data_IF_586559018140
#
_entry.id   IF_586559018140
#
_cell.length_a   1.000
_cell.length_b   1.000
_cell.length_c   1.000
_cell.angle_alpha   90.00
_cell.angle_beta   90.00
_cell.angle_gamma   90.00
#
_symmetry.space_group_name_H-M   'P 1'
#
loop_
_entity.id
_entity.type
_entity.pdbx_description
1 polymer ?
#
# COMPACT_ATOMS: atom_id res chain seq x y z
N UNK A 1 -27.69 -27.52 4.87
CA UNK A 1 -27.80 -26.10 5.38
C UNK A 1 -26.37 -26.07 6.46
N UNK A 2 -25.91 -27.01 6.93
CA UNK A 2 -24.56 -27.30 7.05
C UNK A 2 -23.43 -27.01 6.46
N UNK A 3 -23.74 -27.47 4.81
CA UNK A 3 -22.30 -27.24 4.01
C UNK A 3 -22.87 -25.99 3.16
N UNK A 4 -23.58 -24.67 3.27
CA UNK A 4 -23.51 -23.66 3.16
C UNK A 4 -22.62 -23.00 3.82
N UNK A 5 -22.77 -22.77 4.85
CA UNK A 5 -21.94 -22.42 6.13
C UNK A 5 -20.48 -22.20 5.87
N UNK A 6 -20.12 -23.40 5.93
CA UNK A 6 -18.52 -23.73 5.53
C UNK A 6 -17.91 -23.51 3.80
N UNK A 7 -18.83 -22.96 2.99
CA UNK A 7 -18.50 -22.72 2.11
C UNK A 7 -18.54 -20.81 1.61
N UNK A 8 -19.27 -20.58 2.44
CA UNK A 8 -19.65 -19.09 2.78
C UNK A 8 -18.09 -18.69 3.89
N UNK A 9 -17.81 -19.26 4.48
CA UNK A 9 -16.52 -19.12 5.76
C UNK A 9 -15.76 -18.80 4.76
N UNK A 10 -15.12 -20.16 3.65
CA UNK A 10 -14.41 -20.26 2.88
C UNK A 10 -13.98 -19.07 2.05
N UNK A 11 -15.35 -19.07 1.31
CA UNK A 11 -15.08 -17.94 0.50
C UNK A 11 -14.97 -16.23 0.96
N UNK A 12 -14.96 -16.09 2.71
CA UNK A 12 -15.23 -14.67 2.89
C UNK A 12 -13.57 -14.90 3.37
N UNK A 13 -13.06 -15.96 3.94
CA UNK A 13 -11.79 -16.10 4.39
C UNK A 13 -10.29 -15.52 2.96
N UNK A 14 -11.17 -16.31 1.79
CA UNK A 14 -10.10 -16.10 0.94
C UNK A 14 -10.22 -14.78 0.07
N UNK A 15 -11.86 -14.12 0.44
CA UNK A 15 -11.89 -12.29 -0.28
C UNK A 15 -10.84 -11.62 0.93
N UNK A 16 -10.95 -11.82 1.98
CA UNK A 16 -9.92 -10.97 2.81
C UNK A 16 -8.54 -11.22 3.11
N UNK A 17 -8.39 -12.48 1.91
CA UNK A 17 -6.86 -12.60 2.34
C UNK A 17 -6.31 -12.01 0.82
N UNK A 18 -7.05 -11.83 -0.28
CA UNK A 18 -7.09 -11.35 -1.71
C UNK A 18 -7.07 -9.96 -1.15
N UNK A 19 -8.02 -9.16 -0.42
CA UNK A 19 -7.77 -8.01 -0.04
C UNK A 19 -6.44 -7.13 0.82
N UNK A 20 -6.58 -8.37 1.08
CA UNK A 20 -5.00 -8.39 2.61
C UNK A 20 -3.87 -7.63 1.53
N UNK A 21 -3.62 -9.07 0.35
CA UNK A 21 -2.61 -8.74 -0.32
C UNK A 21 -3.01 -7.43 -1.43
N UNK A 22 -4.05 -7.17 -1.78
CA UNK A 22 -3.87 -5.96 -2.76
C UNK A 22 -3.47 -5.07 -1.95
N UNK A 23 -4.08 -4.81 -0.78
CA UNK A 23 -3.15 -3.33 0.37
C UNK A 23 -2.19 -3.49 0.32
N UNK A 24 -1.49 -4.51 0.81
CA UNK A 24 -0.28 -4.73 0.86
C UNK A 24 0.45 -3.65 -0.33
N UNK A 25 0.13 -4.18 -1.29
CA UNK A 25 0.83 -4.11 -2.78
C UNK A 25 0.04 -2.33 -2.88
N UNK A 26 -0.82 -2.05 -3.35
CA UNK A 26 -0.90 -0.85 -3.08
C UNK A 26 -0.71 0.43 -2.06
N UNK A 27 -0.11 -0.25 -0.83
CA UNK A 27 0.19 0.69 0.02
C UNK A 27 1.63 0.40 -0.60
N UNK A 28 2.39 -0.30 -1.28
CA UNK A 28 3.75 -0.36 -1.03
C UNK A 28 4.04 0.26 -2.62
N UNK A 29 3.09 0.18 -3.54
CA UNK A 29 2.89 0.91 -4.87
C UNK A 29 2.65 2.53 -4.77
N UNK A 30 1.74 2.81 -3.37
CA UNK A 30 2.00 4.39 -3.05
C UNK A 30 3.01 5.47 -2.33
N UNK A 31 3.74 4.51 -1.75
CA UNK A 31 4.94 4.87 -0.86
C UNK A 31 6.26 4.99 -2.07
N UNK A 32 5.97 4.42 -3.27
CA UNK A 32 6.75 4.55 -4.30
C UNK A 32 6.44 5.49 -5.09
N UNK A 33 5.52 5.88 -4.72
CA UNK A 33 4.65 6.85 -6.00
C UNK A 33 5.02 8.53 -5.04
N UNK A 34 5.09 8.13 -3.93
CA UNK A 34 5.16 9.22 -2.93
C UNK A 34 6.80 9.46 -2.82
N UNK A 35 7.72 8.64 -2.82
CA UNK A 35 9.08 8.91 -3.19
C UNK A 35 9.80 9.27 -4.76
N UNK A 36 8.99 8.78 -5.51
CA UNK A 36 9.38 9.37 -7.21
C UNK A 36 8.99 11.14 -7.14
N UNK A 37 7.50 10.92 -6.44
CA UNK A 37 7.28 12.57 -6.67
C UNK A 37 7.75 13.18 -5.81
N UNK A 38 8.90 13.14 -5.05
CA UNK A 38 9.35 13.68 -4.18
C UNK A 38 10.32 14.06 -4.18
N UNK A 39 11.00 13.16 -5.49
CA UNK A 39 12.52 12.98 -6.53
C UNK A 39 12.16 14.38 -7.17
N UNK A 40 10.98 13.68 -8.23
CA UNK A 40 10.91 14.81 -9.42
C UNK A 40 10.81 16.33 -8.85
N UNK A 41 10.17 16.72 -7.79
CA UNK A 41 9.79 17.80 -7.21
C UNK A 41 8.42 17.90 -7.45
N UNK A 42 7.47 17.14 -7.78
CA UNK A 42 5.58 17.11 -8.01
C UNK A 42 5.21 18.47 -7.39
N UNK A 43 4.46 19.11 -7.70
CA UNK A 43 3.90 20.54 -7.19
C UNK A 43 3.02 19.92 -5.96
N UNK A 44 2.07 18.90 -6.50
CA UNK A 44 0.84 18.32 -5.87
C UNK A 44 1.06 16.92 -5.31
N UNK A 45 1.72 16.40 -4.43
CA UNK A 45 2.41 15.01 -4.41
C UNK A 45 1.56 14.30 -3.89
N UNK A 46 -0.05 15.14 -3.20
CA UNK A 46 -1.10 13.78 -2.78
C UNK A 46 -1.71 13.16 -3.85
N UNK A 47 -1.79 14.26 -4.98
CA UNK A 47 -2.50 13.63 -6.54
C UNK A 47 -1.95 13.16 -7.42
N UNK A 48 -0.54 13.02 -7.17
CA UNK A 48 0.19 12.41 -8.10
C UNK A 48 0.26 11.04 -7.40
N UNK A 49 0.42 10.82 -6.03
CA UNK A 49 0.39 9.38 -5.29
C UNK A 49 -1.19 8.88 -5.91
N UNK A 50 -2.23 9.50 -5.58
CA UNK A 50 -3.49 8.82 -5.82
C UNK A 50 -3.50 8.61 -7.52
N UNK A 51 -3.26 9.15 -8.46
CA UNK A 51 -3.43 8.70 -9.81
C UNK A 51 -2.38 7.87 -9.81
N UNK A 52 -1.22 7.81 -9.41
CA UNK A 52 -0.25 6.69 -10.11
C UNK A 52 -1.16 5.14 -9.36
N UNK A 53 -1.48 5.58 -8.26
CA UNK A 53 -2.05 4.28 -7.42
C UNK A 53 -3.38 3.47 -7.98
N UNK A 54 -4.05 4.31 -8.94
CA UNK A 54 -4.78 4.40 -9.60
C UNK A 54 -4.56 3.55 -11.07
N UNK A 55 -3.41 3.77 -11.42
CA UNK A 55 -3.10 3.67 -12.99
C UNK A 55 -2.55 1.76 -12.39
N UNK A 56 -1.60 1.49 -10.95
CA UNK A 56 -1.16 0.53 -10.76
C UNK A 56 -2.51 -0.83 -10.42
N UNK A 57 -3.78 -0.13 -9.43
CA UNK A 57 -4.93 -0.67 -9.45
C UNK A 57 -5.71 -0.99 -10.18
N UNK A 58 -5.59 -0.80 -11.61
CA UNK A 58 -6.73 -1.22 -12.50
C UNK A 58 -7.02 -2.83 -12.06
N UNK A 59 -5.56 -3.61 -12.35
CA UNK A 59 -6.35 -4.96 -11.53
C UNK A 59 -6.18 -5.40 -10.17
N UNK A 60 -6.28 -4.39 -9.34
CA UNK A 60 -6.44 -5.06 -7.77
C UNK A 60 -8.15 -4.57 -7.23
N UNK A 61 -8.30 -5.45 -6.60
CA UNK A 61 -9.39 -5.16 -5.95
C UNK A 61 -9.88 -4.23 -4.46
N UNK A 62 -8.74 -3.75 -4.04
CA UNK A 62 -8.24 -2.73 -3.02
C UNK A 62 -8.54 -1.16 -3.75
N UNK A 63 -8.87 -0.74 -3.03
CA UNK A 63 -9.31 0.61 -3.40
C UNK A 63 -8.46 2.17 -3.07
N UNK A 64 -7.29 2.43 -3.45
CA UNK A 64 -6.35 2.90 -3.58
C UNK A 64 -7.27 4.35 -2.53
N UNK A 65 -7.88 4.84 -2.11
CA UNK A 65 -8.66 6.01 -1.16
C UNK A 65 -8.53 4.92 0.04
N UNK A 66 -7.76 3.58 0.40
CA UNK A 66 -7.87 3.11 1.73
C UNK A 66 -6.26 2.65 1.74
N UNK A 67 -5.50 2.92 0.66
CA UNK A 67 -4.60 2.37 0.20
C UNK A 67 -3.46 4.09 0.61
N UNK A 68 -3.62 4.83 0.16
CA UNK A 68 -3.27 5.97 -0.17
C UNK A 68 -2.41 6.47 1.52
N UNK A 69 -3.82 6.48 2.03
CA UNK A 69 -3.91 7.42 3.28
C UNK A 69 -3.06 6.43 4.42
N UNK A 70 -2.33 5.27 4.28
CA UNK A 70 -1.14 4.78 5.15
C UNK A 70 -0.32 5.18 5.06
N UNK A 71 -0.13 6.03 3.95
CA UNK A 71 0.94 6.84 3.74
C UNK A 71 1.28 8.35 3.84
N UNK A 72 0.39 8.21 3.31
CA UNK A 72 0.39 10.34 3.28
C UNK A 72 -0.55 10.64 4.50
N UNK A 73 -0.49 9.89 5.71
CA UNK A 73 -1.43 10.54 6.72
C UNK A 73 -0.71 10.23 7.51
N UNK A 74 0.55 9.25 7.89
CA UNK A 74 1.81 9.09 8.67
C UNK A 74 2.84 9.58 8.36
N UNK A 75 3.30 10.70 9.30
CA UNK A 75 4.55 11.84 9.07
C UNK A 75 5.68 10.81 9.44
N UNK A 76 5.67 9.84 10.12
CA UNK A 76 6.74 8.77 10.43
C UNK A 76 7.30 8.22 9.06
N UNK A 77 6.03 7.67 8.24
CA UNK A 77 6.71 6.85 7.05
C UNK A 77 6.55 7.56 6.04
N UNK A 78 6.43 9.27 6.26
CA UNK A 78 6.66 10.15 4.81
C UNK A 78 8.44 10.29 5.24
N UNK A 79 9.09 10.05 6.09
CA UNK A 79 10.05 10.87 6.36
C UNK A 79 10.75 9.60 6.08
N UNK A 80 10.71 8.37 6.58
CA UNK A 80 11.06 6.74 6.15
C UNK A 80 11.28 6.48 4.98
N UNK A 81 10.25 7.35 3.90
CA UNK A 81 10.07 7.29 2.64
C UNK A 81 11.34 8.28 1.94
N UNK A 82 11.15 9.36 2.90
CA UNK A 82 11.88 10.80 1.52
C UNK A 82 13.67 10.24 2.35
N UNK A 83 14.11 9.35 3.87
CA UNK A 83 15.03 8.70 3.66
C UNK A 83 15.69 7.77 2.85
N UNK A 84 14.42 6.98 1.48
CA UNK A 84 15.16 6.18 1.64
C UNK A 84 15.94 6.16 -0.06
N UNK A 85 17.32 5.84 0.02
CA UNK A 85 18.45 6.24 -0.62
C UNK A 85 18.01 5.95 -2.53
N UNK A 86 18.03 5.79 -3.60
CA UNK A 86 17.92 5.85 -4.87
C UNK A 86 18.57 5.38 -5.35
N UNK A 87 20.71 5.78 -4.72
CA UNK A 87 21.87 5.65 -5.97
C UNK A 87 21.51 4.13 -5.39
N UNK A 88 21.37 4.05 -3.81
CA UNK A 88 21.57 2.37 -3.68
C UNK A 88 21.01 1.27 -3.72
N UNK A 89 20.67 0.45 -4.71
CA UNK A 89 20.08 -0.76 -4.57
C UNK A 89 19.67 -1.55 -3.66
N UNK A 90 20.62 -1.51 -2.64
CA UNK A 90 20.62 -2.10 -1.32
C UNK A 90 20.14 -1.43 -0.15
N UNK A 91 19.92 -0.41 -0.15
CA UNK A 91 18.77 0.14 0.94
C UNK A 91 17.66 -0.72 1.50
N UNK A 92 17.48 -2.05 1.84
CA UNK A 92 16.72 -3.34 1.90
C UNK A 92 16.02 -2.52 3.66
N UNK A 93 16.58 -2.10 4.34
CA UNK A 93 15.96 -1.38 5.75
C UNK A 93 15.37 -0.34 5.50
N UNK A 94 15.05 0.57 4.77
CA UNK A 94 13.87 1.57 4.49
C UNK A 94 12.92 0.75 3.28
N UNK A 95 13.06 0.10 2.84
CA UNK A 95 12.41 -0.96 2.20
C UNK A 95 11.66 -1.93 2.66
N UNK A 96 12.15 -2.53 3.78
CA UNK A 96 11.58 -3.34 5.15
C UNK A 96 10.94 -2.56 6.36
N UNK A 97 11.36 -1.61 6.46
CA UNK A 97 10.41 -0.79 6.96
C UNK A 97 9.10 -0.28 6.54
N UNK A 98 9.27 0.33 5.16
CA UNK A 98 7.95 0.49 4.25
C UNK A 98 6.84 -0.64 3.94
N UNK A 99 7.45 -1.64 3.85
CA UNK A 99 6.56 -2.88 3.59
C UNK A 99 5.95 -3.70 5.31
N UNK A 100 6.89 -3.57 6.56
CA UNK A 100 6.25 -3.56 7.79
C UNK A 100 5.19 -2.20 8.25
N UNK A 101 5.34 -1.22 7.72
CA UNK A 101 4.09 -0.57 7.98
C UNK A 101 3.19 -0.57 7.33
N UNK A 102 3.08 -1.23 5.80
CA UNK A 102 1.70 -1.69 4.92
C UNK A 102 1.36 -2.78 5.43
N UNK A 103 2.10 -3.62 5.74
CA UNK A 103 1.59 -5.10 6.27
C UNK A 103 0.83 -4.82 7.58
N UNK A 104 1.43 -3.75 8.60
CA UNK A 104 0.83 -3.72 10.32
C UNK A 104 -0.76 -2.71 9.46
N UNK A 105 -0.72 -1.78 8.39
CA UNK A 105 -2.23 -0.56 8.09
C UNK A 105 -2.70 -1.90 7.51
N UNK A 106 -2.75 -2.75 6.85
CA UNK A 106 -3.46 -3.47 5.95
C UNK A 106 -4.35 -4.50 6.89
N UNK A 107 -3.56 -4.76 7.87
CA UNK A 107 -4.21 -5.88 9.17
C UNK A 107 -4.95 -5.12 10.05
N UNK A 108 -4.88 -3.94 10.44
CA UNK A 108 -5.86 -3.31 11.37
C UNK A 108 -6.96 -2.89 10.82
N UNK A 109 -6.89 -2.49 8.98
CA UNK A 109 -8.04 -2.79 8.34
C UNK A 109 -9.32 -3.94 8.09
N UNK A 110 -8.98 -4.81 8.52
CA UNK A 110 -9.81 -6.28 8.74
C UNK A 110 -9.84 -6.85 10.15
#
# INVERSE_FOLDING_TARGET
MKVIFLALIFCLSYLANANRRDCRLECFNAALSYRNGKIANVANIEEHVMKECEVYAKHLYYPCSKAVPLILDNEQIKKTIEAWDVASPSDTTTEKAVKKHCWNGCRKVY
#
